data_IF_251885997824
#
_entry.id   IF_251885997824
#
_cell.length_a   1.000
_cell.length_b   1.000
_cell.length_c   1.000
_cell.angle_alpha   90.00
_cell.angle_beta   90.00
_cell.angle_gamma   90.00
#
_symmetry.space_group_name_H-M   'P 1'
#
loop_
_entity.id
_entity.type
_entity.pdbx_description
1 polymer ?
#
# COMPACT_ATOMS: atom_id res chain seq x y z
N UNK A 1 7.66 -2.42 -8.77
CA UNK A 1 6.24 -1.97 -8.49
C UNK A 1 5.99 -2.45 -6.84
N UNK A 2 5.55 -2.03 -6.18
CA UNK A 2 5.65 -2.65 -4.84
C UNK A 2 4.48 -3.38 -4.02
N UNK A 3 4.91 -4.76 -3.75
CA UNK A 3 3.68 -5.77 -3.32
C UNK A 3 3.73 -5.18 -1.91
N UNK A 4 2.50 -5.50 -0.83
CA UNK A 4 2.19 -5.59 -0.01
C UNK A 4 2.05 -7.07 0.78
N UNK A 5 3.11 -6.99 1.66
CA UNK A 5 2.66 -8.21 2.31
C UNK A 5 2.49 -8.87 3.70
N UNK A 6 1.60 -9.62 3.95
CA UNK A 6 0.82 -9.19 5.41
C UNK A 6 1.74 -10.47 6.21
N UNK A 7 1.95 -9.65 7.22
CA UNK A 7 3.24 -9.87 8.55
C UNK A 7 3.28 -10.80 8.91
N UNK A 8 2.31 -12.27 8.33
CA UNK A 8 2.26 -13.90 9.11
C UNK A 8 2.64 -15.10 8.57
N UNK A 9 4.09 -14.99 7.99
CA UNK A 9 4.18 -16.04 7.46
C UNK A 9 5.99 -16.29 6.76
N UNK A 10 6.48 -17.11 7.19
CA UNK A 10 7.87 -17.24 6.86
C UNK A 10 8.37 -17.41 5.86
N UNK A 11 7.65 -17.63 4.89
CA UNK A 11 7.32 -18.06 3.85
C UNK A 11 7.06 -17.51 2.16
N UNK A 12 7.11 -15.44 3.05
CA UNK A 12 6.47 -14.56 1.58
C UNK A 12 7.73 -14.83 0.89
N UNK A 13 8.82 -14.81 1.09
CA UNK A 13 9.76 -14.44 -0.38
C UNK A 13 9.92 -15.55 -1.57
N UNK A 14 9.57 -17.17 -0.18
CA UNK A 14 9.55 -18.34 -1.34
C UNK A 14 8.01 -17.99 -2.65
N UNK A 15 7.14 -17.61 -2.05
CA UNK A 15 5.45 -17.63 -2.68
C UNK A 15 5.66 -16.45 -3.51
N UNK A 16 6.70 -15.26 -3.65
CA UNK A 16 6.88 -14.39 -4.43
C UNK A 16 7.51 -14.54 -5.36
N UNK A 17 8.71 -15.52 -5.12
CA UNK A 17 9.51 -16.43 -6.14
C UNK A 17 9.12 -17.31 -6.92
N UNK A 18 7.93 -18.17 -6.24
CA UNK A 18 7.62 -19.62 -6.77
C UNK A 18 6.83 -19.18 -8.55
N UNK A 19 6.95 -17.97 -9.10
CA UNK A 19 6.51 -17.51 -10.27
C UNK A 19 7.29 -17.93 -11.05
N UNK A 20 8.24 -17.34 -10.54
CA UNK A 20 9.88 -17.21 -11.58
C UNK A 20 10.45 -18.46 -11.56
N UNK A 21 10.09 -19.79 -10.33
CA UNK A 21 10.72 -20.79 -10.70
C UNK A 21 10.64 -22.20 -11.32
N UNK A 22 9.11 -22.13 -11.25
CA UNK A 22 8.24 -23.45 -11.75
C UNK A 22 8.24 -22.97 -13.23
N UNK A 23 9.23 -23.96 -13.97
CA UNK A 23 9.30 -24.46 -15.39
C UNK A 23 7.36 -24.67 -16.35
N UNK A 24 6.29 -24.49 -15.67
CA UNK A 24 5.42 -24.29 -16.00
C UNK A 24 4.22 -23.22 -15.84
N UNK A 25 5.13 -21.73 -15.21
CA UNK A 25 4.24 -20.90 -14.94
C UNK A 25 4.19 -19.77 -16.28
N UNK A 26 3.03 -19.50 -16.20
CA UNK A 26 2.93 -18.59 -17.09
C UNK A 26 3.79 -17.13 -17.02
N UNK A 27 4.41 -16.86 -16.14
CA UNK A 27 5.69 -16.16 -16.51
C UNK A 27 6.52 -16.15 -16.83
N UNK A 28 7.07 -17.31 -16.43
CA UNK A 28 8.51 -17.86 -17.38
C UNK A 28 7.95 -18.23 -19.16
N UNK A 29 6.38 -18.59 -19.33
CA UNK A 29 6.19 -18.82 -20.59
C UNK A 29 6.10 -17.45 -20.89
N UNK A 30 5.37 -16.36 -20.48
CA UNK A 30 5.58 -14.75 -20.99
C UNK A 30 7.27 -14.50 -21.02
N UNK A 31 8.45 -15.38 -20.93
CA UNK A 31 9.75 -14.67 -21.21
C UNK A 31 10.30 -14.22 -20.04
N UNK A 32 9.46 -13.80 -19.02
CA UNK A 32 9.57 -12.60 -17.50
C UNK A 32 10.56 -13.71 -16.60
N UNK A 33 11.68 -12.78 -16.67
CA UNK A 33 12.55 -13.71 -15.89
C UNK A 33 13.55 -12.44 -14.31
N UNK A 34 13.08 -13.61 -13.02
CA UNK A 34 13.55 -12.64 -12.04
C UNK A 34 15.14 -12.66 -12.21
N UNK A 35 15.56 -11.84 -11.78
CA UNK A 35 17.08 -10.92 -11.64
C UNK A 35 17.14 -10.80 -9.95
N UNK A 36 16.32 -10.13 -9.27
CA UNK A 36 16.45 -10.11 -7.90
C UNK A 36 15.07 -9.95 -6.86
N UNK A 37 15.34 -10.11 -5.91
CA UNK A 37 14.24 -9.45 -5.23
C UNK A 37 14.49 -9.28 -3.51
N UNK A 38 14.04 -8.41 -3.12
CA UNK A 38 14.53 -7.57 -2.08
C UNK A 38 13.48 -7.54 -0.80
N UNK A 39 13.15 -8.33 -0.12
CA UNK A 39 12.28 -8.16 0.99
C UNK A 39 13.00 -6.67 2.03
N UNK A 40 11.52 -5.67 2.40
CA UNK A 40 11.95 -4.47 3.23
C UNK A 40 11.12 -4.37 4.20
N UNK A 41 11.37 -4.49 5.44
CA UNK A 41 10.44 -3.99 6.28
C UNK A 41 10.61 -2.13 6.54
N UNK A 42 9.55 -1.79 5.49
CA UNK A 42 9.43 0.02 5.84
C UNK A 42 8.52 0.26 7.14
N UNK A 43 9.11 1.00 7.86
CA UNK A 43 7.83 1.93 8.78
C UNK A 43 7.81 3.21 8.74
N UNK A 44 6.51 3.17 8.14
CA UNK A 44 5.31 3.84 7.98
C UNK A 44 5.56 5.25 9.07
N UNK A 45 6.36 5.91 9.79
CA UNK A 45 6.18 6.86 11.03
C UNK A 45 5.48 7.64 9.90
N UNK A 46 4.43 7.77 11.07
CA UNK A 46 2.98 9.17 10.77
C UNK A 46 3.65 10.18 11.62
N UNK A 47 4.94 10.52 13.02
CA UNK A 47 5.21 11.11 13.03
C UNK A 47 6.13 12.51 12.19
N UNK A 48 6.44 12.16 11.13
CA UNK A 48 7.13 13.00 10.13
C UNK A 48 8.73 13.35 10.62
N UNK A 49 9.19 12.95 11.66
CA UNK A 49 10.51 13.39 12.71
C UNK A 49 11.39 12.05 11.87
N UNK A 50 11.63 11.93 10.14
CA UNK A 50 12.49 11.59 9.81
C UNK A 50 13.85 11.88 10.35
N UNK A 51 14.76 11.42 10.62
CA UNK A 51 16.08 11.99 11.02
C UNK A 51 17.02 10.89 10.04
N UNK A 52 17.90 11.74 9.27
CA UNK A 52 18.94 10.91 8.04
C UNK A 52 17.96 10.81 6.83
N UNK A 53 17.48 12.34 6.64
CA UNK A 53 17.58 12.64 5.18
C UNK A 53 16.63 11.99 3.65
N UNK A 54 15.73 12.54 3.53
CA UNK A 54 15.14 13.81 3.65
C UNK A 54 13.75 13.57 2.78
N UNK A 55 12.12 14.19 3.39
CA UNK A 55 11.92 15.49 2.85
C UNK A 55 11.21 16.13 4.19
N UNK A 56 11.52 17.27 3.58
CA UNK A 56 11.51 18.50 4.68
C UNK A 56 10.64 19.80 4.05
N UNK A 57 8.88 19.26 4.52
CA UNK A 57 8.00 20.16 4.69
C UNK A 57 8.61 20.84 5.53
N UNK A 58 9.53 21.95 5.93
CA UNK A 58 10.22 23.09 6.70
C UNK A 58 8.94 23.72 7.64
N UNK A 59 7.70 23.56 7.91
CA UNK A 59 6.90 23.92 8.99
C UNK A 59 6.17 22.76 9.89
N UNK A 60 6.30 22.16 10.92
CA UNK A 60 5.38 21.85 11.75
C UNK A 60 4.20 21.78 11.58
N UNK A 61 2.93 21.10 10.35
CA UNK A 61 1.68 20.44 10.07
C UNK A 61 0.89 20.53 11.54
N UNK A 62 0.20 20.93 11.77
CA UNK A 62 -1.25 20.51 12.62
C UNK A 62 -1.65 19.04 12.58
N UNK A 63 -1.82 18.63 13.78
CA UNK A 63 -2.06 16.87 13.86
C UNK A 63 -3.29 17.03 12.83
N UNK A 64 -4.24 17.87 12.57
CA UNK A 64 -5.50 17.74 11.69
C UNK A 64 -4.56 17.40 10.54
N UNK A 65 -3.64 18.27 10.01
CA UNK A 65 -3.30 18.08 8.41
C UNK A 65 -2.67 16.79 8.62
N UNK A 66 -1.96 16.54 9.51
CA UNK A 66 -1.29 14.87 9.15
C UNK A 66 -2.16 13.97 9.43
N UNK A 67 -3.59 13.84 9.64
CA UNK A 67 -4.24 12.95 10.29
C UNK A 67 -4.81 12.79 9.02
N UNK A 68 -5.20 14.21 8.02
CA UNK A 68 -5.95 14.51 6.85
C UNK A 68 -4.48 13.78 5.85
N UNK A 69 -3.65 13.86 5.94
CA UNK A 69 -2.97 13.46 4.54
C UNK A 69 -2.67 11.44 5.56
N UNK A 70 -2.51 11.16 6.20
CA UNK A 70 -2.32 9.92 6.35
C UNK A 70 -3.73 9.28 5.92
N UNK A 71 -5.06 9.29 6.25
CA UNK A 71 -6.37 8.88 5.79
C UNK A 71 -6.27 9.28 4.44
N UNK A 72 -5.86 10.19 3.48
CA UNK A 72 -5.79 10.32 2.23
C UNK A 72 -5.47 9.73 1.37
N UNK A 73 -3.64 8.75 2.26
CA UNK A 73 -3.69 7.33 2.10
C UNK A 73 -4.42 6.12 1.60
N UNK A 74 -4.84 5.80 2.54
CA UNK A 74 -5.79 4.95 2.75
C UNK A 74 -7.06 4.81 1.64
N UNK A 75 -7.39 6.03 1.76
CA UNK A 75 -8.52 7.04 1.05
C UNK A 75 -8.45 6.57 -0.50
N UNK A 76 -7.32 6.73 -1.29
CA UNK A 76 -6.86 6.21 -2.38
C UNK A 76 -6.59 5.20 -2.64
N UNK A 77 -5.97 4.18 -1.79
CA UNK A 77 -6.00 2.84 -1.90
C UNK A 77 -7.52 1.78 -2.21
N UNK A 78 -8.78 2.62 -1.02
CA UNK A 78 -9.62 1.56 -0.62
C UNK A 78 -10.72 1.98 -1.07
N UNK A 79 -11.20 3.46 -1.60
CA UNK A 79 -12.30 4.62 -2.02
C UNK A 79 -12.89 3.10 -3.01
N UNK A 80 -12.51 3.34 -4.65
CA UNK A 80 -12.79 2.42 -5.14
C UNK A 80 -13.08 1.26 -4.66
N UNK A 81 -12.92 0.13 -3.73
CA UNK A 81 -13.19 -1.11 -3.72
C UNK A 81 -14.51 -0.83 -2.31
N UNK A 82 -13.93 0.14 -1.58
CA UNK A 82 -15.69 0.36 -0.65
C UNK A 82 -16.72 1.18 -1.79
N UNK A 83 -16.56 1.97 -2.82
CA UNK A 83 -17.49 2.11 -3.30
C UNK A 83 -18.34 0.80 -4.22
N UNK A 84 -17.33 -0.09 -4.39
CA UNK A 84 -17.79 -1.32 -5.24
C UNK A 84 -18.81 -2.44 -4.20
N UNK A 85 -18.03 -2.36 -3.34
CA UNK A 85 -18.59 -3.17 -2.11
C UNK A 85 -19.91 -2.77 -1.32
N UNK A 86 -20.21 -1.44 -1.92
CA UNK A 86 -21.70 -1.23 -1.33
C UNK A 86 -22.91 -1.44 -1.91
N UNK A 87 -23.78 -1.97 -1.00
CA UNK A 87 -25.12 -2.44 -2.06
C UNK A 87 -25.91 -1.52 -3.21
N UNK A 88 -25.95 -2.86 -4.16
CA UNK A 88 -26.26 -2.47 -5.85
C UNK A 88 -27.42 -1.05 -5.44
N UNK A 89 -28.21 -1.63 -4.49
CA UNK A 89 -29.55 -0.40 -4.67
C UNK A 89 -29.18 0.99 -4.33
N UNK A 90 -28.53 1.07 -3.63
CA UNK A 90 -27.80 2.41 -3.59
C UNK A 90 -27.77 3.60 -4.47
N UNK A 91 -27.73 4.33 -4.51
CA UNK A 91 -27.45 5.46 -5.43
C UNK A 91 -25.93 6.04 -5.18
N UNK A 92 -25.34 6.47 -6.42
CA UNK A 92 -24.11 6.66 -6.69
C UNK A 92 -23.51 7.91 -5.40
N UNK A 93 -24.64 8.71 -5.51
CA UNK A 93 -24.67 9.82 -4.91
C UNK A 93 -24.13 9.25 -3.06
N UNK A 94 -25.45 8.17 -2.46
CA UNK A 94 -25.54 8.45 -1.19
C UNK A 94 -24.13 7.11 -0.70
N UNK A 95 -23.50 6.22 -1.70
CA UNK A 95 -22.55 5.46 -1.47
C UNK A 95 -21.23 6.77 -1.15
N UNK A 96 -21.30 7.70 -2.11
CA UNK A 96 -20.36 8.78 -2.31
C UNK A 96 -20.68 9.40 -0.93
N UNK A 97 -21.58 9.68 0.35
CA UNK A 97 -22.03 10.17 1.37
C UNK A 97 -21.21 9.42 2.26
N UNK A 98 -21.64 8.02 2.37
CA UNK A 98 -20.93 7.04 3.11
C UNK A 98 -19.95 6.83 3.28
N UNK A 99 -19.25 7.28 2.36
CA UNK A 99 -17.54 6.96 2.07
C UNK A 99 -16.98 8.29 2.67
N UNK A 100 -17.44 9.33 2.18
CA UNK A 100 -17.15 10.40 3.04
C UNK A 100 -16.99 10.82 4.43
N UNK A 101 -18.15 10.23 4.87
CA UNK A 101 -18.66 10.47 6.25
C UNK A 101 -17.56 9.39 6.89
N UNK A 102 -17.46 7.95 6.62
CA UNK A 102 -16.44 6.79 6.76
C UNK A 102 -14.94 7.54 6.70
N UNK A 103 -14.62 8.09 5.84
CA UNK A 103 -13.02 8.76 5.75
C UNK A 103 -12.84 9.90 7.03
N UNK A 104 -13.94 11.22 6.79
CA UNK A 104 -14.12 11.93 7.66
C UNK A 104 -14.22 11.92 9.62
N UNK A 105 -14.69 10.04 9.82
CA UNK A 105 -14.64 9.66 11.15
C UNK A 105 -13.45 9.31 11.44
N UNK A 106 -12.74 8.89 10.61
CA UNK A 106 -11.20 8.04 10.59
C UNK A 106 -9.80 9.11 10.87
N UNK A 107 -10.76 10.44 9.70
CA UNK A 107 -9.85 11.87 10.44
C UNK A 107 -9.88 11.97 11.65
N UNK A 108 -11.05 11.84 12.01
CA UNK A 108 -11.38 12.31 13.41
C UNK A 108 -10.71 11.66 14.43
N UNK A 109 -10.99 10.40 14.23
CA UNK A 109 -10.35 9.39 15.37
C UNK A 109 -8.50 9.52 15.07
N UNK A 110 -7.95 9.66 14.36
CA UNK A 110 -6.52 10.02 13.52
C UNK A 110 -6.32 11.26 14.48
N UNK A 111 -7.13 12.03 14.30
CA UNK A 111 -6.72 13.69 14.98
C UNK A 111 -6.84 13.20 16.44
N UNK A 112 -7.36 12.76 17.22
CA UNK A 112 -7.61 13.07 18.72
C UNK A 112 -6.74 11.59 18.98
N UNK A 113 -6.20 10.93 18.57
CA UNK A 113 -5.37 9.87 19.01
C UNK A 113 -4.25 9.21 17.99
N UNK A 114 -3.33 10.09 17.50
CA UNK A 114 -2.46 10.04 16.45
C UNK A 114 -1.10 9.24 17.13
N UNK A 115 -1.01 8.60 18.00
CA UNK A 115 -0.14 7.23 18.40
C UNK A 115 -0.46 6.49 18.27
N UNK A 116 -2.03 6.35 18.43
CA UNK A 116 -2.79 4.57 18.09
C UNK A 116 -2.64 4.23 16.85
N UNK A 117 -2.07 5.28 15.57
CA UNK A 117 -2.38 4.79 14.24
C UNK A 117 -1.24 4.71 13.86
N UNK A 118 -0.51 3.63 13.65
CA UNK A 118 0.93 3.70 12.70
C UNK A 118 0.96 2.19 12.06
N UNK A 119 1.41 2.29 10.91
CA UNK A 119 1.62 0.46 10.08
C UNK A 119 3.30 0.42 9.85
N UNK A 120 3.54 -0.82 9.79
CA UNK A 120 4.75 -1.52 9.46
C UNK A 120 4.64 -2.67 7.54
N UNK A 121 4.75 -2.02 7.18
CA UNK A 121 4.59 -2.73 5.79
C UNK A 121 6.15 -3.03 5.26
N UNK A 122 5.55 -4.79 4.82
CA UNK A 122 6.70 -5.22 4.16
C UNK A 122 6.71 -5.45 2.80
N UNK A 123 7.50 -4.84 2.28
CA UNK A 123 7.91 -4.30 0.74
C UNK A 123 8.81 -5.33 0.16
N UNK A 124 8.24 -5.76 -1.24
CA UNK A 124 9.22 -6.52 -1.91
C UNK A 124 9.59 -5.73 -3.20
N UNK A 125 10.77 -5.41 -3.10
CA UNK A 125 11.59 -4.75 -4.25
C UNK A 125 11.63 -6.10 -4.77
N UNK A 126 10.93 -5.88 -6.62
CA UNK A 126 11.70 -7.02 -7.29
C UNK A 126 12.02 -6.45 -8.73
N UNK A 127 13.21 -7.00 -8.95
CA UNK A 127 13.75 -6.61 -10.53
C UNK A 127 13.46 -7.75 -10.90
N UNK A 128 13.19 -7.87 -12.52
CA UNK A 128 12.39 -8.84 -13.59
C UNK A 128 12.29 -8.10 -14.99
N UNK A 129 13.63 -9.15 -15.54
CA UNK A 129 13.70 -8.55 -17.08
C UNK A 129 12.61 -9.56 -18.16
N UNK A 130 12.70 -9.19 -18.91
CA UNK A 130 11.64 -9.66 -20.23
C UNK A 130 12.83 -10.26 -21.51
N UNK A 131 13.08 -11.37 -21.49
CA UNK A 131 13.95 -11.32 -22.70
C UNK A 131 13.72 -11.44 -24.01
N UNK A 132 14.54 -11.06 -24.45
CA UNK A 132 14.11 -10.65 -26.17
C UNK A 132 13.40 -11.62 -26.30
N UNK A 133 12.51 -11.64 -27.59
CA UNK A 133 11.68 -12.33 -28.49
C UNK A 133 13.12 -12.97 -29.18
N UNK A 134 13.24 -14.51 -29.66
CA UNK A 134 14.26 -14.99 -30.47
C UNK A 134 13.53 -14.75 -31.22
N UNK A 135 13.66 -14.27 -32.44
CA UNK A 135 13.36 -14.34 -33.87
C UNK A 135 13.92 -15.27 -34.85
#
# INVERSE_FOLDING_TARGET
MAFICNSGANNQEEEIKAPFLYEDSKILKAGLKLVSIEIKLDHFDYSLKYKDNEFLDDEPLSVAHKARRYVNVFRAWSEAIFMFGLDERRSEKEKKEIIDEFFGRFEEDVTRSPNDFGYDLVVAYVDILKAKATS
#
